data_IF_559718595355
#
_entry.id   IF_559718595355
#
_cell.length_a   1.000
_cell.length_b   1.000
_cell.length_c   1.000
_cell.angle_alpha   90.00
_cell.angle_beta   90.00
_cell.angle_gamma   90.00
#
_symmetry.space_group_name_H-M   'P 1'
#
loop_
_entity.id
_entity.type
_entity.pdbx_description
1 polymer ?
#
# COMPACT_ATOMS: atom_id res chain seq x y z
N UNK A 1 -17.46 -6.70 22.26
CA UNK A 1 -16.55 -5.83 20.81
C UNK A 1 -16.46 -7.09 20.23
N UNK A 2 -16.90 -6.55 18.83
CA UNK A 2 -16.55 -7.26 17.64
C UNK A 2 -15.28 -6.91 17.26
N UNK A 3 -14.89 -8.68 16.91
CA UNK A 3 -13.19 -8.47 16.34
C UNK A 3 -13.36 -8.22 15.05
N UNK A 4 -12.14 -6.98 14.40
CA UNK A 4 -12.42 -6.90 12.87
C UNK A 4 -11.64 -7.79 12.20
N UNK A 5 -12.12 -8.23 11.13
CA UNK A 5 -11.38 -8.94 9.87
C UNK A 5 -10.00 -8.51 9.74
N UNK A 6 -9.73 -7.30 10.21
CA UNK A 6 -8.18 -7.45 9.89
C UNK A 6 -7.00 -7.80 10.76
N UNK A 7 -7.85 -8.14 12.19
CA UNK A 7 -6.79 -8.86 12.74
C UNK A 7 -6.40 -10.44 12.73
N UNK A 8 -7.46 -10.95 11.65
CA UNK A 8 -7.16 -12.41 11.26
C UNK A 8 -5.52 -12.78 10.61
N UNK A 9 -5.03 -13.29 11.07
CA UNK A 9 -3.90 -13.69 10.29
C UNK A 9 -4.18 -13.84 8.42
N UNK A 10 -5.70 -14.80 8.66
CA UNK A 10 -5.80 -15.83 7.32
C UNK A 10 -6.65 -15.02 6.48
N UNK A 11 -6.73 -13.66 6.77
CA UNK A 11 -7.40 -12.48 6.14
C UNK A 11 -5.75 -11.70 5.37
N UNK A 12 -4.78 -11.64 6.11
CA UNK A 12 -3.53 -11.28 5.78
C UNK A 12 -3.12 -11.90 5.09
N UNK A 13 -2.80 -13.03 5.50
CA UNK A 13 -2.16 -14.21 3.89
C UNK A 13 -3.02 -14.03 3.26
N UNK A 14 -3.95 -14.08 2.74
CA UNK A 14 -4.73 -13.87 1.61
C UNK A 14 -4.45 -12.13 0.85
N UNK A 15 -4.82 -11.01 1.72
CA UNK A 15 -3.57 -9.95 1.53
C UNK A 15 -2.74 -9.78 1.03
N UNK A 16 -1.90 -10.41 1.24
CA UNK A 16 -0.19 -10.33 1.14
C UNK A 16 -0.01 -11.23 -0.22
N UNK A 17 -0.94 -12.14 -0.75
CA UNK A 17 -1.18 -12.48 -1.98
C UNK A 17 -1.54 -11.45 -3.53
N UNK A 18 -2.02 -10.02 -2.87
CA UNK A 18 -2.54 -9.62 -4.46
C UNK A 18 -1.60 -8.42 -5.11
N UNK A 19 -1.41 -8.56 -6.46
CA UNK A 19 -0.50 -8.43 -7.36
C UNK A 19 0.11 -7.04 -6.81
N UNK A 20 -0.30 -6.04 -6.32
CA UNK A 20 0.24 -4.42 -5.43
C UNK A 20 0.62 -5.44 -4.21
N UNK A 21 0.83 -6.34 -3.23
CA UNK A 21 1.59 -7.01 -2.64
C UNK A 21 2.79 -6.99 -2.73
N UNK A 22 2.76 -8.30 -3.82
CA UNK A 22 3.60 -9.14 -4.23
C UNK A 22 4.83 -7.71 -5.47
N UNK A 23 3.81 -7.07 -6.04
CA UNK A 23 5.24 -6.70 -7.31
C UNK A 23 4.82 -4.68 -6.92
N UNK A 24 4.53 -4.85 -5.90
CA UNK A 24 4.75 -3.19 -5.05
C UNK A 24 3.89 -2.21 -6.60
N UNK A 25 4.07 -1.04 -6.57
CA UNK A 25 3.50 -0.07 -7.60
C UNK A 25 3.28 -0.59 -9.08
N UNK A 26 4.09 -1.38 -9.62
CA UNK A 26 3.86 -2.12 -10.43
C UNK A 26 3.04 -2.97 -11.05
N UNK A 27 2.34 -3.80 -10.04
CA UNK A 27 1.33 -4.76 -9.54
C UNK A 27 0.01 -3.49 -8.95
N UNK A 28 -0.16 -2.27 -9.04
CA UNK A 28 -1.13 -1.62 -8.88
C UNK A 28 -1.56 -0.64 -9.87
N UNK A 29 -2.29 -0.91 -10.61
CA UNK A 29 -2.99 -0.20 -12.04
C UNK A 29 -3.46 0.57 -11.68
N UNK A 30 -3.98 1.51 -10.66
CA UNK A 30 -3.99 2.34 -9.96
C UNK A 30 -3.24 3.78 -10.16
N UNK A 31 -1.90 3.08 -9.75
CA UNK A 31 -1.05 4.00 -9.49
C UNK A 31 -0.31 4.99 -10.25
N UNK A 32 -0.12 4.60 -11.26
CA UNK A 32 -0.23 5.87 -12.69
C UNK A 32 -0.90 7.11 -12.44
N UNK A 33 -2.23 6.76 -12.16
CA UNK A 33 -3.09 7.60 -12.37
C UNK A 33 -3.53 8.56 -10.80
N UNK A 34 -2.88 7.60 -9.40
CA UNK A 34 -2.88 8.61 -8.08
C UNK A 34 -1.31 9.70 -8.32
N UNK A 35 -0.18 8.77 -8.83
CA UNK A 35 1.02 9.63 -8.90
C UNK A 35 1.27 10.79 -9.85
N UNK A 36 -0.31 10.66 -10.55
CA UNK A 36 0.10 11.78 -11.83
C UNK A 36 -1.08 13.31 -10.87
N UNK A 37 -1.39 12.79 -9.31
CA UNK A 37 -2.32 13.74 -8.38
C UNK A 37 -1.55 14.00 -7.79
N UNK A 38 0.05 13.46 -7.36
CA UNK A 38 0.73 13.95 -6.32
C UNK A 38 1.53 15.30 -7.32
N UNK A 39 1.25 16.60 -5.85
CA UNK A 39 2.53 17.55 -5.84
C UNK A 39 3.66 17.27 -5.94
N UNK A 40 4.61 18.05 -6.55
CA UNK A 40 6.20 18.10 -6.45
C UNK A 40 6.39 17.68 -5.04
N UNK A 41 7.36 16.59 -4.65
CA UNK A 41 7.58 15.83 -3.30
C UNK A 41 8.94 16.39 -2.64
N UNK A 42 9.67 16.81 -3.58
CA UNK A 42 11.14 17.11 -3.13
C UNK A 42 11.58 17.91 -1.98
N UNK A 43 12.17 17.51 -1.40
CA UNK A 43 12.39 18.57 -0.09
C UNK A 43 11.06 18.48 1.35
N UNK A 44 10.19 17.52 0.84
CA UNK A 44 8.92 17.05 1.54
C UNK A 44 9.42 15.92 2.58
N UNK A 45 8.56 16.06 3.80
CA UNK A 45 8.48 15.03 4.80
C UNK A 45 7.25 14.26 4.43
N UNK A 46 7.48 12.97 4.35
CA UNK A 46 6.10 12.30 4.14
C UNK A 46 6.09 11.36 5.16
N UNK A 47 4.90 11.12 5.06
CA UNK A 47 4.16 9.63 6.32
C UNK A 47 3.28 8.75 5.12
N UNK A 48 3.97 7.29 5.50
CA UNK A 48 3.07 6.45 4.78
C UNK A 48 2.68 5.47 5.99
N UNK A 49 1.15 6.15 5.47
CA UNK A 49 0.57 4.98 6.46
C UNK A 49 0.03 3.72 6.60
N UNK A 50 -0.14 2.85 6.94
CA UNK A 50 -0.44 1.59 6.00
C UNK A 50 0.24 0.89 4.96
N UNK A 51 1.69 1.33 5.34
CA UNK A 51 2.58 1.12 4.35
C UNK A 51 2.92 -0.35 3.90
N UNK A 52 2.15 -1.47 4.60
CA UNK A 52 2.25 -2.56 4.28
C UNK A 52 3.53 -2.71 4.42
N UNK A 53 4.20 -3.49 2.69
CA UNK A 53 5.27 -4.18 2.67
C UNK A 53 6.35 -2.95 2.10
N UNK A 54 6.14 -1.44 2.25
CA UNK A 54 6.77 -0.43 2.09
C UNK A 54 7.15 0.23 0.83
N UNK A 55 6.39 -0.26 -0.50
CA UNK A 55 6.45 0.03 -1.59
C UNK A 55 6.78 1.47 -1.96
N UNK A 56 5.67 2.20 -1.09
CA UNK A 56 5.63 3.78 -1.37
C UNK A 56 7.54 4.74 -1.16
N UNK A 57 7.99 4.06 -0.36
CA UNK A 57 9.23 5.05 0.38
C UNK A 57 10.09 3.85 0.46
N UNK A 58 10.62 3.35 -0.75
CA UNK A 58 11.39 2.13 -0.62
C UNK A 58 12.92 3.08 -2.01
#
# INVERSE_FOLDING_TARGET
MTQSIYDDETFFQGYSQLPGSIHGLDGAPEWDSLHRLLPELRGKRLLDLGCGFGWFCR
#
